data_IF_360832475829
#
_entry.id   IF_360832475829
#
_cell.length_a   1.000
_cell.length_b   1.000
_cell.length_c   1.000
_cell.angle_alpha   90.00
_cell.angle_beta   90.00
_cell.angle_gamma   90.00
#
_symmetry.space_group_name_H-M   'P 1'
#
loop_
_entity.id
_entity.type
_entity.pdbx_description
1 polymer ?
#
# COMPACT_ATOMS: atom_id res chain seq x y z
N UNK A 1 8.87 -38.53 27.22
CA UNK A 1 9.47 -38.31 26.01
C UNK A 1 8.38 -37.32 25.06
N UNK A 2 8.01 -35.87 25.77
CA UNK A 2 7.45 -35.40 24.76
C UNK A 2 8.19 -34.85 23.40
N UNK A 3 7.51 -34.90 22.50
CA UNK A 3 7.82 -34.64 21.25
C UNK A 3 7.60 -33.30 20.87
N UNK A 4 8.33 -31.79 20.88
CA UNK A 4 7.84 -30.92 20.53
C UNK A 4 7.37 -31.02 19.12
N UNK A 5 5.82 -30.41 19.22
CA UNK A 5 5.50 -30.02 18.00
C UNK A 5 6.44 -28.58 17.49
N UNK A 6 6.93 -28.27 16.98
CA UNK A 6 7.14 -27.52 15.99
C UNK A 6 6.36 -26.86 15.19
N UNK A 7 5.57 -25.74 15.82
CA UNK A 7 4.65 -25.34 15.14
C UNK A 7 5.66 -24.23 14.07
N UNK A 8 5.18 -24.65 12.59
CA UNK A 8 5.92 -23.32 11.45
C UNK A 8 4.99 -22.62 11.35
N UNK A 9 4.80 -21.20 11.91
CA UNK A 9 3.82 -20.53 11.54
C UNK A 9 4.24 -19.47 10.46
N UNK A 10 4.63 -20.19 9.06
CA UNK A 10 4.76 -19.62 7.75
C UNK A 10 3.02 -18.92 7.82
N UNK A 11 3.71 -17.70 7.98
CA UNK A 11 2.35 -16.80 7.75
C UNK A 11 1.82 -16.05 6.48
N UNK A 12 1.11 -16.95 5.99
CA UNK A 12 0.52 -17.19 4.82
C UNK A 12 -0.45 -15.69 4.33
N UNK A 13 0.85 -15.18 3.42
CA UNK A 13 -0.06 -13.81 3.04
C UNK A 13 -0.87 -13.53 1.62
N UNK A 14 -2.26 -13.22 1.96
CA UNK A 14 -3.76 -13.75 1.74
C UNK A 14 -3.83 -13.30 0.23
N UNK A 15 -4.27 -13.06 -0.65
CA UNK A 15 -4.98 -11.90 -1.73
C UNK A 15 -5.78 -11.38 -1.18
N UNK A 16 -5.76 -9.70 -1.08
CA UNK A 16 -6.43 -9.11 -0.46
C UNK A 16 -7.90 -8.67 -0.79
N UNK A 17 -8.98 -8.22 -0.27
CA UNK A 17 -10.12 -7.71 -0.65
C UNK A 17 -9.92 -6.10 -0.98
N UNK A 18 -8.76 -5.52 -0.65
CA UNK A 18 -8.87 -4.13 -0.87
C UNK A 18 -6.95 -3.44 -0.52
N UNK A 19 -7.03 -3.06 -1.86
CA UNK A 19 -5.85 -2.10 -1.83
C UNK A 19 -5.64 -0.75 -2.20
N UNK A 20 -5.02 0.19 -0.69
CA UNK A 20 -4.97 1.46 -0.74
C UNK A 20 -3.55 2.23 -1.26
N UNK A 21 -3.80 3.30 -1.89
CA UNK A 21 -2.72 3.43 -2.08
C UNK A 21 -2.90 5.45 -1.38
N UNK A 22 -1.43 5.36 -1.04
CA UNK A 22 -1.92 6.89 0.10
C UNK A 22 -0.56 7.52 -0.89
N UNK A 23 -1.05 8.80 -1.07
CA UNK A 23 0.35 10.07 -0.86
C UNK A 23 0.27 10.66 0.75
N UNK A 24 1.59 10.96 0.71
CA UNK A 24 2.02 11.52 1.85
C UNK A 24 1.94 13.32 1.88
N UNK A 25 2.28 13.94 1.07
CA UNK A 25 2.17 15.27 1.14
C UNK A 25 0.84 15.62 1.17
N UNK A 26 0.25 16.72 1.56
CA UNK A 26 -1.05 16.97 2.29
C UNK A 26 -1.99 16.24 2.53
N UNK A 27 -1.90 14.74 2.81
CA UNK A 27 -2.73 13.71 2.84
C UNK A 27 -2.52 13.19 4.19
N UNK A 28 -1.35 12.87 4.52
CA UNK A 28 -0.98 12.23 5.82
C UNK A 28 -0.54 13.00 7.13
N UNK A 29 -1.03 12.77 7.89
CA UNK A 29 -1.18 13.74 9.32
C UNK A 29 0.44 14.12 9.46
N UNK A 30 1.82 13.47 9.02
CA UNK A 30 3.17 13.85 9.00
C UNK A 30 3.39 15.26 7.99
N UNK A 31 1.99 15.49 7.22
CA UNK A 31 2.40 16.24 6.24
C UNK A 31 1.40 17.03 5.91
N UNK A 32 0.33 17.38 6.47
CA UNK A 32 -1.12 18.29 6.78
C UNK A 32 -0.87 18.90 5.58
N UNK A 33 -2.38 18.44 4.68
CA UNK A 33 -2.48 20.24 4.19
C UNK A 33 -3.52 21.41 5.30
N UNK A 34 -2.59 22.49 4.77
CA UNK A 34 -2.82 23.47 6.09
C UNK A 34 -4.51 23.67 6.13
N UNK A 35 -4.98 23.67 5.76
CA UNK A 35 -6.98 23.94 5.26
C UNK A 35 -7.62 22.61 5.59
N UNK A 36 -7.22 21.87 6.00
CA UNK A 36 -8.20 20.55 5.65
C UNK A 36 -7.39 19.16 6.09
N UNK A 37 -8.30 18.06 6.70
CA UNK A 37 -8.15 17.02 7.76
C UNK A 37 -7.22 16.22 6.80
N UNK A 38 -6.03 15.82 7.42
CA UNK A 38 -5.58 14.37 6.91
C UNK A 38 -5.57 13.90 7.33
N UNK A 39 -5.06 12.23 6.99
CA UNK A 39 -5.29 10.93 7.51
C UNK A 39 -4.47 10.65 8.52
N UNK A 40 -4.54 10.24 9.78
CA UNK A 40 -3.75 9.98 10.67
C UNK A 40 -2.89 8.78 10.04
N UNK A 41 -1.64 9.02 10.44
CA UNK A 41 -0.46 8.32 10.09
C UNK A 41 -0.89 6.96 10.30
N UNK A 42 -1.24 6.65 12.07
CA UNK A 42 -2.10 5.54 12.69
C UNK A 42 -3.11 4.49 11.74
N UNK A 43 -3.77 5.74 11.52
CA UNK A 43 -4.61 4.82 10.36
C UNK A 43 -3.78 3.72 9.34
N UNK A 44 -2.68 4.75 8.30
CA UNK A 44 -2.12 3.81 7.41
C UNK A 44 -1.52 2.89 7.96
N UNK A 45 -0.63 2.78 9.52
CA UNK A 45 -0.28 1.41 10.00
C UNK A 45 -1.18 0.45 10.16
N UNK A 46 -1.98 1.18 11.08
CA UNK A 46 -2.77 -0.24 11.03
C UNK A 46 -3.59 -0.73 10.15
N UNK A 47 -3.70 -0.10 8.83
CA UNK A 47 -4.31 -0.83 7.90
C UNK A 47 -3.54 -1.80 7.32
N UNK A 48 -2.11 -1.61 7.10
CA UNK A 48 -1.05 -1.78 6.87
C UNK A 48 -0.38 -3.18 7.30
N UNK A 49 -0.54 -3.38 9.18
CA UNK A 49 0.09 -3.95 9.73
C UNK A 49 -0.93 -4.74 10.65
N UNK A 50 -2.13 -4.24 10.67
CA UNK A 50 -3.56 -5.06 11.65
C UNK A 50 -4.57 -5.67 10.83
N UNK A 51 -4.68 -5.36 9.29
CA UNK A 51 -5.60 -5.64 8.77
C UNK A 51 -5.46 -6.44 7.19
N UNK A 52 -5.12 -7.50 7.25
CA UNK A 52 -4.75 -8.97 6.45
C UNK A 52 -5.43 -9.05 5.12
N UNK A 53 -6.75 -8.55 5.28
CA UNK A 53 -7.28 -7.97 3.88
C UNK A 53 -7.29 -6.88 3.46
N UNK A 54 -6.45 -6.26 4.02
CA UNK A 54 -6.00 -4.94 3.00
C UNK A 54 -4.26 -4.69 2.68
N UNK A 55 -4.25 -4.35 1.58
CA UNK A 55 -2.57 -4.08 0.90
C UNK A 55 -2.27 -2.58 0.95
N UNK A 56 -1.43 -1.96 1.71
CA UNK A 56 -1.35 -0.74 1.58
C UNK A 56 0.45 -0.26 1.04
N UNK A 57 -0.12 1.04 0.17
CA UNK A 57 0.88 1.44 -1.05
C UNK A 57 1.39 2.44 -0.68
N UNK A 58 2.51 3.11 -0.61
CA UNK A 58 3.31 4.55 -0.62
C UNK A 58 3.19 4.85 -2.27
N UNK A 59 2.30 5.44 -3.08
CA UNK A 59 2.24 6.07 -4.42
C UNK A 59 3.08 7.01 -4.85
N UNK A 60 3.19 7.95 -3.81
CA UNK A 60 3.37 9.88 -4.03
C UNK A 60 4.95 9.82 -3.33
N UNK A 61 4.97 10.72 -2.20
CA UNK A 61 5.83 10.81 -1.66
C UNK A 61 7.04 9.70 -0.64
N UNK A 62 8.06 9.31 -1.31
CA UNK A 62 8.32 8.00 -0.72
C UNK A 62 8.80 7.86 0.73
N UNK A 63 9.03 9.13 1.52
CA UNK A 63 9.57 9.13 2.80
C UNK A 63 8.21 8.51 3.64
N UNK A 64 6.83 8.61 3.54
CA UNK A 64 5.61 7.24 3.86
C UNK A 64 6.22 6.41 4.06
N UNK A 65 6.97 5.15 2.51
CA UNK A 65 7.28 4.10 3.06
C UNK A 65 7.82 3.83 4.14
N UNK A 66 9.02 4.50 4.77
CA UNK A 66 9.66 4.36 5.86
C UNK A 66 9.01 4.94 7.08
N UNK A 67 8.02 5.87 7.42
CA UNK A 67 7.39 6.66 8.02
C UNK A 67 6.23 5.27 8.70
N UNK A 68 5.56 4.45 7.84
CA UNK A 68 4.59 3.68 7.92
C UNK A 68 5.26 1.88 7.74
N UNK A 69 6.39 1.80 7.76
CA UNK A 69 7.00 0.61 6.69
C UNK A 69 5.85 -0.39 5.90
N UNK A 70 5.74 0.75 5.23
CA UNK A 70 4.67 -0.23 3.72
C UNK A 70 5.72 0.15 2.54
N UNK A 71 5.15 -0.77 1.25
CA UNK A 71 6.06 -0.78 0.09
C UNK A 71 5.71 0.83 -1.06
N UNK A 72 6.93 1.15 -1.53
CA UNK A 72 6.38 1.96 -2.06
C UNK A 72 6.49 1.88 -3.47
N UNK A 73 7.38 2.64 -4.69
CA UNK A 73 7.00 2.47 -6.04
C UNK A 73 8.18 1.35 -6.69
N UNK A 74 9.52 2.10 -5.67
CA UNK A 74 10.84 1.23 -6.01
C UNK A 74 10.04 -0.08 -5.71
N UNK A 75 9.37 -0.60 -4.57
CA UNK A 75 8.94 -2.07 -4.25
C UNK A 75 8.11 -2.78 -5.30
N UNK A 76 7.09 -1.75 -5.91
CA UNK A 76 6.21 -2.41 -7.19
C UNK A 76 7.06 -2.46 -8.30
N UNK A 77 8.43 -1.59 -8.43
CA UNK A 77 9.02 -1.70 -9.95
C UNK A 77 9.68 -3.07 -9.82
N UNK A 78 10.24 -3.59 -8.67
CA UNK A 78 10.99 -4.68 -8.34
C UNK A 78 9.91 -5.68 -8.30
N UNK A 79 9.05 -5.95 -7.73
CA UNK A 79 7.61 -6.60 -8.22
C UNK A 79 7.20 -7.16 -9.45
N UNK A 80 7.19 -6.12 -10.28
CA UNK A 80 6.95 -5.90 -11.32
C UNK A 80 7.94 -6.89 -12.20
N UNK A 81 9.33 -6.49 -12.05
CA UNK A 81 10.29 -6.78 -12.28
C UNK A 81 10.70 -8.72 -12.43
N UNK A 82 10.54 -8.73 -11.27
CA UNK A 82 10.38 -10.49 -11.16
C UNK A 82 8.55 -11.57 -11.79
N UNK A 83 7.88 -10.09 -11.97
CA UNK A 83 6.83 -11.01 -12.65
C UNK A 83 7.15 -11.35 -13.89
N UNK A 84 7.56 -10.39 -14.75
CA UNK A 84 7.76 -10.44 -16.35
C UNK A 84 9.27 -11.02 -16.41
N UNK A 85 10.32 -10.69 -15.88
CA UNK A 85 11.40 -10.90 -16.45
C UNK A 85 11.98 -12.27 -15.73
N UNK A 86 13.20 -12.92 -17.11
CA UNK A 86 13.14 -13.11 -18.17
C UNK A 86 12.17 -12.86 -19.41
N UNK A 87 11.25 -13.12 -19.28
CA UNK A 87 10.48 -14.20 -19.81
C UNK A 87 9.57 -12.79 -20.96
N UNK A 88 9.15 -11.77 -20.09
CA UNK A 88 8.10 -10.66 -21.16
C UNK A 88 8.73 -8.92 -21.05
N UNK A 89 10.24 -9.21 -21.48
CA UNK A 89 10.45 -7.43 -22.08
C UNK A 89 9.69 -6.23 -21.96
N UNK A 90 8.78 -6.96 -23.15
CA UNK A 90 7.86 -6.05 -23.34
C UNK A 90 6.42 -5.29 -22.45
N UNK A 91 6.34 -6.13 -21.58
CA UNK A 91 5.37 -6.31 -20.51
C UNK A 91 6.38 -5.31 -19.41
N UNK A 92 6.99 -5.87 -19.01
CA UNK A 92 7.90 -5.14 -18.26
C UNK A 92 8.12 -2.96 -18.68
N UNK A 93 8.55 -3.13 -19.82
CA UNK A 93 8.65 -1.53 -20.35
C UNK A 93 6.99 -0.84 -20.95
N UNK A 94 6.05 -1.41 -20.57
CA UNK A 94 4.89 -0.25 -21.00
C UNK A 94 4.56 -0.67 -19.65
N UNK A 95 4.86 -0.75 -18.44
CA UNK A 95 4.45 0.05 -17.09
C UNK A 95 6.39 0.79 -16.32
N UNK A 96 7.26 0.31 -17.43
CA UNK A 96 8.65 0.77 -16.57
C UNK A 96 9.27 1.56 -17.60
N UNK A 97 9.02 2.52 -17.95
CA UNK A 97 9.64 2.86 -19.53
C UNK A 97 11.24 3.25 -19.46
N UNK A 98 11.87 3.30 -19.97
CA UNK A 98 13.47 2.52 -20.09
C UNK A 98 13.94 4.19 -19.81
N UNK A 99 13.73 5.27 -19.99
CA UNK A 99 13.93 6.64 -20.02
C UNK A 99 13.58 7.74 -18.98
N UNK A 100 12.50 7.07 -17.54
CA UNK A 100 12.45 7.56 -16.81
C UNK A 100 12.83 7.22 -15.64
N UNK A 101 13.80 7.60 -14.75
CA UNK A 101 14.18 7.38 -13.46
C UNK A 101 13.31 7.58 -12.68
N UNK A 102 11.93 7.86 -12.38
CA UNK A 102 10.94 7.75 -11.96
C UNK A 102 9.20 7.68 -12.60
N UNK A 103 8.58 6.74 -12.11
CA UNK A 103 7.35 6.80 -12.06
C UNK A 103 6.56 7.82 -11.58
N UNK A 104 5.90 8.41 -12.62
CA UNK A 104 4.78 9.62 -12.05
C UNK A 104 3.56 8.99 -11.41
N UNK A 105 2.66 9.82 -10.80
CA UNK A 105 2.33 9.26 -9.89
C UNK A 105 0.80 8.74 -10.32
N UNK A 106 0.88 8.79 -11.96
CA UNK A 106 -0.61 7.60 -12.52
C UNK A 106 0.04 6.74 -12.99
N UNK A 107 1.23 6.83 -13.24
CA UNK A 107 2.11 5.22 -13.94
C UNK A 107 2.08 4.43 -12.71
N UNK A 108 2.65 4.82 -11.30
CA UNK A 108 2.94 4.35 -9.85
C UNK A 108 1.64 3.52 -9.96
N UNK A 109 0.67 4.28 -9.74
CA UNK A 109 -0.71 3.82 -9.54
C UNK A 109 -1.17 2.43 -10.92
N UNK A 110 -0.61 2.68 -11.75
CA UNK A 110 -0.91 1.78 -13.01
C UNK A 110 -0.20 0.48 -12.38
N UNK A 111 1.17 0.76 -12.27
CA UNK A 111 1.89 -0.50 -11.84
C UNK A 111 1.30 -1.44 -10.33
N UNK A 112 0.91 -0.76 -9.55
CA UNK A 112 0.27 -1.44 -8.35
C UNK A 112 -0.44 -2.13 -8.81
N UNK A 113 -1.68 -1.35 -9.24
CA UNK A 113 -2.85 -2.56 -10.02
C UNK A 113 -2.23 -3.99 -10.83
N UNK A 114 -1.61 -3.20 -11.85
CA UNK A 114 -1.46 -4.55 -12.69
C UNK A 114 -0.62 -5.59 -12.34
N UNK A 115 0.26 -5.48 -10.94
CA UNK A 115 1.36 -6.26 -10.31
C UNK A 115 -0.26 -7.47 -9.39
N UNK A 116 -1.31 -6.72 -9.38
CA UNK A 116 -2.46 -7.20 -8.51
C UNK A 116 -2.98 -8.42 -9.80
N UNK A 117 -3.58 -7.62 -10.42
CA UNK A 117 -4.39 -8.18 -11.74
C UNK A 117 -3.37 -9.45 -12.46
N UNK A 118 -2.04 -9.24 -12.55
CA UNK A 118 -1.60 -10.78 -13.37
C UNK A 118 -1.00 -11.48 -11.71
N UNK A 119 -1.03 -11.29 -10.50
CA UNK A 119 -0.91 -11.89 -9.41
C UNK A 119 -2.12 -12.86 -9.02
N UNK A 120 -3.63 -12.41 -9.58
CA UNK A 120 -5.10 -13.26 -9.13
C UNK A 120 -4.87 -14.32 -10.11
N UNK A 121 -5.19 -14.67 -9.22
CA UNK A 121 -5.54 -16.85 -9.70
C UNK A 121 -6.61 -16.46 -10.53
N UNK A 122 -7.75 -15.61 -10.06
CA UNK A 122 -8.91 -15.46 -10.65
C UNK A 122 -9.42 -14.15 -11.00
N UNK A 123 -9.56 -13.68 -12.36
CA UNK A 123 -10.03 -12.37 -12.74
C UNK A 123 -11.37 -11.72 -12.29
N UNK A 124 -12.10 -12.78 -11.60
CA UNK A 124 -13.64 -12.24 -11.24
C UNK A 124 -13.52 -11.90 -10.12
N UNK A 125 -12.27 -12.00 -9.10
CA UNK A 125 -12.16 -11.87 -7.77
C UNK A 125 -11.15 -10.78 -7.59
N UNK A 126 -11.11 -9.33 -8.61
CA UNK A 126 -10.10 -8.46 -7.93
C UNK A 126 -10.29 -7.63 -6.71
N UNK A 127 -9.15 -7.22 -6.54
CA UNK A 127 -9.23 -6.09 -5.10
C UNK A 127 -10.29 -4.53 -5.35
N UNK A 128 -10.59 -4.15 -4.27
CA UNK A 128 -11.38 -2.54 -4.30
C UNK A 128 -10.06 -2.26 -4.67
N UNK A 129 -10.02 -0.96 -5.55
CA UNK A 129 -8.16 -0.13 -6.01
C UNK A 129 -8.88 1.66 -4.84
N UNK A 130 -8.66 1.57 -4.03
CA UNK A 130 -8.69 2.77 -3.52
C UNK A 130 -7.52 3.82 -3.21
N UNK A 131 -7.51 5.40 -4.12
CA UNK A 131 -6.17 6.26 -3.79
C UNK A 131 -6.30 7.37 -2.83
N UNK A 132 -5.95 7.79 -1.97
CA UNK A 132 -6.35 8.79 -1.10
C UNK A 132 -4.82 9.57 -1.44
N UNK A 133 -5.33 10.78 -2.16
CA UNK A 133 -4.38 11.62 -2.63
C UNK A 133 -5.06 12.97 -2.86
N UNK A 134 -4.72 14.51 -2.34
CA UNK A 134 -4.76 15.45 -2.41
C UNK A 134 -5.07 16.22 -3.64
N UNK A 135 -3.94 15.54 -4.82
CA UNK A 135 -4.68 15.79 -6.33
C UNK A 135 -5.48 15.19 -6.55
N UNK A 136 -6.94 15.59 -7.19
CA UNK A 136 -7.88 14.71 -8.32
C UNK A 136 -7.24 13.45 -9.27
N UNK A 137 -7.83 12.80 -8.48
CA UNK A 137 -7.43 11.28 -9.57
C UNK A 137 -8.43 10.30 -10.43
N UNK A 138 -9.78 11.08 -9.89
CA UNK A 138 -11.20 10.73 -9.81
C UNK A 138 -11.21 10.11 -11.58
N UNK A 139 -10.56 10.49 -12.31
CA UNK A 139 -10.42 9.58 -13.73
C UNK A 139 -9.04 9.07 -14.21
N UNK A 140 -8.73 8.65 -12.92
CA UNK A 140 -7.81 7.36 -12.98
C UNK A 140 -8.51 6.48 -13.14
N UNK A 141 -8.43 5.30 -14.30
CA UNK A 141 -9.42 4.18 -14.39
C UNK A 141 -9.40 3.07 -13.62
N UNK A 142 -10.55 2.47 -12.86
CA UNK A 142 -10.11 1.52 -12.03
C UNK A 142 -9.35 2.12 -10.45
N UNK A 143 -9.42 2.72 -10.07
CA UNK A 143 -9.13 3.36 -8.69
C UNK A 143 -10.63 4.24 -8.57
N UNK A 144 -10.87 3.83 -7.20
CA UNK A 144 -11.69 5.06 -6.61
C UNK A 144 -10.80 6.04 -5.39
N UNK A 145 -10.91 6.90 -6.19
CA UNK A 145 -10.14 8.23 -5.67
C UNK A 145 -11.21 8.82 -4.42
N UNK A 146 -10.21 9.10 -3.30
CA UNK A 146 -10.65 10.08 -2.28
C UNK A 146 -9.54 11.06 -2.21
N UNK A 147 -10.24 12.65 -1.99
CA UNK A 147 -9.45 13.36 -1.38
C UNK A 147 -8.92 13.11 0.47
N UNK A 148 -7.98 13.48 1.12
CA UNK A 148 -7.50 12.94 2.85
C UNK A 148 -8.92 13.33 3.45
N UNK A 149 -9.51 14.21 3.79
CA UNK A 149 -10.70 14.90 4.19
C UNK A 149 -11.92 13.96 4.26
N UNK A 150 -11.70 13.89 2.40
CA UNK A 150 -13.47 12.74 2.51
C UNK A 150 -13.28 11.26 2.90
N UNK A 151 -12.12 10.89 3.15
CA UNK A 151 -11.52 9.75 3.54
C UNK A 151 -11.90 9.29 4.89
N UNK A 152 -11.32 10.72 5.39
CA UNK A 152 -11.55 10.75 7.14
C UNK A 152 -13.11 10.35 7.15
N UNK A 153 -13.75 11.94 6.70
CA UNK A 153 -15.36 11.73 7.13
C UNK A 153 -15.94 10.25 6.74
N UNK A 154 -15.29 9.86 5.71
CA UNK A 154 -16.37 8.40 5.74
C UNK A 154 -16.30 7.47 6.72
N UNK A 155 -14.86 7.12 7.25
CA UNK A 155 -14.59 6.34 7.89
C UNK A 155 -15.13 6.63 9.63
N UNK A 156 -15.01 8.07 9.64
CA UNK A 156 -15.78 8.57 11.26
C UNK A 156 -16.82 8.22 10.75
N UNK A 157 -17.74 7.90 9.66
CA UNK A 157 -19.29 8.22 9.40
C UNK A 157 -19.73 7.03 9.33
N UNK A 158 -18.62 5.80 9.16
CA UNK A 158 -19.24 4.15 8.91
C UNK A 158 -19.50 4.33 7.77
N UNK A 159 -18.97 4.90 6.74
CA UNK A 159 -19.44 4.81 5.63
C UNK A 159 -18.35 4.95 4.61
N UNK A 160 -17.49 4.65 4.49
CA UNK A 160 -15.52 3.99 4.02
C UNK A 160 -15.85 2.70 3.34
N UNK A 161 -15.14 2.12 2.17
CA UNK A 161 -15.14 1.00 1.82
C UNK A 161 -14.24 -0.15 2.56
N UNK A 162 -13.33 1.04 3.35
CA UNK A 162 -12.59 0.21 3.99
C UNK A 162 -13.33 0.52 5.57
N UNK A 163 -13.38 -0.19 6.28
CA UNK A 163 -13.51 -0.35 8.13
C UNK A 163 -12.23 -0.27 8.57
N UNK A 164 -12.31 1.20 8.87
CA UNK A 164 -11.32 1.68 10.31
C UNK A 164 -11.97 2.30 11.45
N UNK A 165 -11.73 1.20 12.65
CA UNK A 165 -12.39 2.25 13.54
C UNK A 165 -11.00 2.49 13.79
N UNK A 166 -10.68 3.81 14.58
CA UNK A 166 -9.91 4.79 14.71
C UNK A 166 -9.18 3.67 16.21
N UNK A 167 -7.21 3.67 15.48
CA UNK A 167 -6.96 2.41 16.41
C UNK A 167 -6.45 3.29 17.46
N UNK A 168 -6.64 2.24 18.62
CA UNK A 168 -6.51 2.61 20.16
C UNK A 168 -4.89 2.66 20.45
N UNK A 169 -4.49 1.76 19.59
CA UNK A 169 -2.92 0.81 19.94
C UNK A 169 -1.79 1.50 19.44
N UNK A 170 -2.64 2.23 18.10
CA UNK A 170 -1.37 2.66 16.77
C UNK A 170 -1.20 4.08 16.86
N UNK A 171 0.17 4.37 17.03
CA UNK A 171 0.70 5.99 17.45
C UNK A 171 0.56 6.72 15.77
N UNK A 172 0.39 8.27 16.23
CA UNK A 172 0.62 8.76 14.85
C UNK A 172 1.85 8.96 14.45
N UNK A 173 2.74 8.28 15.55
CA UNK A 173 4.74 9.15 15.43
C UNK A 173 5.08 8.02 14.05
N UNK A 174 5.71 9.25 13.50
CA UNK A 174 6.33 8.14 12.42
C UNK A 174 7.57 7.34 13.03
N UNK A 175 7.84 6.12 12.09
CA UNK A 175 8.59 5.35 12.69
C UNK A 175 10.15 5.74 12.61
N UNK A 176 10.44 6.65 11.53
CA UNK A 176 11.44 7.38 11.78
C UNK A 176 11.86 8.15 12.75
N UNK A 177 11.14 8.45 13.76
CA UNK A 177 11.16 8.90 14.90
C UNK A 177 11.36 8.13 16.10
N UNK A 178 12.42 8.40 17.42
CA UNK A 178 13.20 7.37 17.79
C UNK A 178 12.29 7.02 19.21
N UNK A 179 11.07 8.22 19.26
CA UNK A 179 10.09 7.97 19.85
C UNK A 179 8.96 7.36 19.77
N UNK A 180 8.71 6.49 18.86
CA UNK A 180 7.84 5.68 18.14
C UNK A 180 7.64 4.43 18.73
N UNK A 181 6.67 3.88 18.84
CA UNK A 181 6.52 2.66 20.44
C UNK A 181 6.26 1.46 19.15
N UNK A 182 6.25 1.92 18.09
CA UNK A 182 6.41 0.40 17.21
C UNK A 182 7.17 0.37 16.68
N UNK A 183 7.71 -0.79 15.98
CA UNK A 183 8.05 -1.07 14.96
C UNK A 183 7.68 -2.47 14.55
N UNK A 184 7.36 -2.42 13.29
CA UNK A 184 6.92 -3.09 12.08
C UNK A 184 8.69 -3.97 11.31
N UNK A 185 8.28 -4.95 10.73
CA UNK A 185 9.31 -5.41 10.04
C UNK A 185 9.57 -4.52 8.55
N UNK A 186 11.20 -4.25 8.44
CA UNK A 186 11.57 -3.57 6.81
C UNK A 186 11.08 -4.14 5.97
N UNK A 187 10.48 -3.23 4.95
CA UNK A 187 10.28 -3.56 3.76
C UNK A 187 11.04 -3.72 3.37
N UNK A 188 11.07 -4.82 2.49
CA UNK A 188 12.60 -5.89 1.63
C UNK A 188 12.26 -5.38 0.35
N UNK A 189 13.06 -4.61 -0.01
CA UNK A 189 12.89 -4.14 -1.49
C UNK A 189 13.17 -5.49 -2.80
N UNK A 190 14.40 -6.43 -1.66
CA UNK A 190 14.88 -7.20 -2.87
C UNK A 190 13.74 -8.44 -2.79
N UNK A 191 12.81 -9.20 -1.59
CA UNK A 191 11.85 -9.41 -1.34
C UNK A 191 10.73 -8.93 -1.31
N UNK A 192 9.97 -8.11 -2.34
CA UNK A 192 8.36 -7.67 -1.66
C UNK A 192 7.61 -8.69 -2.03
N UNK A 193 7.14 -8.70 -0.25
CA UNK A 193 5.85 -9.39 0.39
C UNK A 193 4.80 -9.54 -0.62
N UNK A 194 4.48 -8.76 -1.61
CA UNK A 194 3.18 -9.12 -2.65
C UNK A 194 3.73 -10.04 -3.34
N UNK A 195 4.77 -10.64 -3.65
CA UNK A 195 5.03 -11.46 -4.34
C UNK A 195 5.18 -12.94 -3.57
N UNK A 196 4.92 -13.16 -2.64
CA UNK A 196 4.89 -13.96 -1.84
C UNK A 196 2.88 -14.82 -1.80
N UNK A 197 2.35 -13.76 -2.21
CA UNK A 197 1.09 -14.07 -2.62
C UNK A 197 0.94 -15.55 -4.07
N UNK A 198 1.99 -15.55 -4.73
CA UNK A 198 1.98 -16.81 -5.57
C UNK A 198 1.91 -18.20 -5.02
N UNK A 199 2.61 -18.48 -3.79
CA UNK A 199 2.95 -19.32 -3.04
C UNK A 199 1.39 -20.33 -2.37
#
# INVERSE_FOLDING_TARGET
MGEEQTTDFGEQIRYPDTVVCFDRDYTVSVNPHPNHEAVPLSWVKHLAHERREIHVWATGNQYLRKEAAIPGINEAITSWQELMLPDSVERFREYVPPQSARLGRKEGLALVRAIYEELNPNPKNQPDFIVVDDVDLSGLGGYEHKFPWTFVDAIESGTAPVDVQRPVSVSDVPLTESNCPESYPPVDRDDPAVLRLRE
#
